data_IF_055757221296
#
_entry.id   IF_055757221296
#
_cell.length_a   1.000
_cell.length_b   1.000
_cell.length_c   1.000
_cell.angle_alpha   90.00
_cell.angle_beta   90.00
_cell.angle_gamma   90.00
#
_symmetry.space_group_name_H-M   'P 1'
#
loop_
_entity.id
_entity.type
_entity.pdbx_description
1 polymer ?
#
# COMPACT_ATOMS: atom_id res chain seq x y z
N UNK A 1 -5.61 0.97 9.17
CA UNK A 1 -7.05 1.01 8.21
C UNK A 1 -7.12 -0.47 7.35
N UNK A 2 -8.44 -1.24 7.44
CA UNK A 2 -8.51 -2.11 6.21
C UNK A 2 -9.29 -1.64 4.45
N UNK A 3 -8.41 -1.04 4.42
CA UNK A 3 -8.98 -0.23 3.20
C UNK A 3 -7.93 -1.52 2.17
N UNK A 4 -9.01 -2.11 0.88
CA UNK A 4 -8.28 -2.73 0.17
C UNK A 4 -7.19 -1.85 -0.69
N UNK A 5 -6.28 -2.52 -0.42
CA UNK A 5 -4.97 -2.09 -1.22
C UNK A 5 -4.45 -3.04 -2.65
N UNK A 6 -4.57 -4.54 -2.14
CA UNK A 6 -4.29 -5.10 -3.37
C UNK A 6 -5.57 -6.84 -2.70
N UNK A 7 -5.92 -6.57 -3.93
CA UNK A 7 -6.69 -8.42 -3.54
C UNK A 7 -5.45 -9.26 -5.31
N UNK A 8 -5.79 -10.14 -4.25
CA UNK A 8 -5.29 -11.37 -5.72
C UNK A 8 -6.22 -12.59 -5.58
N UNK A 9 -6.85 -13.01 -6.51
CA UNK A 9 -7.91 -14.48 -5.97
C UNK A 9 -8.29 -15.03 -7.37
N UNK A 10 -8.01 -16.60 -7.60
CA UNK A 10 -8.92 -17.46 -7.99
C UNK A 10 -10.28 -17.75 -7.69
N UNK A 11 -11.06 -17.45 -9.07
CA UNK A 11 -13.03 -18.46 -8.75
C UNK A 11 -13.14 -18.57 -9.96
N UNK A 12 -14.51 -18.87 -9.99
CA UNK A 12 -15.05 -19.80 -11.06
C UNK A 12 -15.68 -18.33 -11.41
N UNK A 13 -15.74 -18.41 -12.80
CA UNK A 13 -15.98 -17.37 -13.87
C UNK A 13 -17.48 -16.30 -13.20
N UNK A 14 -18.74 -17.34 -13.15
CA UNK A 14 -19.69 -16.89 -12.15
C UNK A 14 -19.71 -16.53 -11.08
N UNK A 15 -19.17 -17.13 -10.30
CA UNK A 15 -18.59 -16.23 -9.03
C UNK A 15 -17.81 -15.06 -8.73
N UNK A 16 -17.42 -14.70 -10.10
CA UNK A 16 -16.13 -13.95 -9.70
C UNK A 16 -17.12 -12.89 -10.54
N UNK A 17 -17.83 -12.55 -11.42
CA UNK A 17 -19.04 -12.10 -11.92
C UNK A 17 -19.96 -11.86 -11.00
N UNK A 18 -20.39 -12.31 -10.03
CA UNK A 18 -21.57 -11.95 -8.82
C UNK A 18 -20.84 -11.26 -8.05
N UNK A 19 -19.58 -11.46 -7.68
CA UNK A 19 -18.38 -10.96 -6.99
C UNK A 19 -18.33 -9.39 -7.02
N UNK A 20 -18.08 -8.77 -8.44
CA UNK A 20 -17.72 -7.55 -9.12
C UNK A 20 -19.48 -6.63 -9.03
N UNK A 21 -20.01 -7.28 -9.70
CA UNK A 21 -21.42 -6.92 -8.97
C UNK A 21 -22.11 -6.59 -8.21
N UNK A 22 -21.46 -7.02 -7.16
CA UNK A 22 -22.18 -7.03 -5.46
C UNK A 22 -20.78 -5.50 -4.80
N UNK A 23 -19.65 -5.21 -5.57
CA UNK A 23 -19.00 -4.52 -5.41
C UNK A 23 -19.32 -3.07 -5.81
N UNK A 24 -20.49 -3.30 -6.89
CA UNK A 24 -21.04 -1.71 -7.20
C UNK A 24 -21.84 -1.79 -7.07
N UNK A 25 -23.36 -2.63 -6.30
CA UNK A 25 -24.26 -2.60 -6.06
C UNK A 25 -24.80 -1.56 -4.40
N UNK A 26 -25.78 -1.15 -4.45
CA UNK A 26 -26.46 -0.65 -3.20
C UNK A 26 -26.30 -1.57 -2.26
N UNK A 27 -25.91 -1.41 -0.76
CA UNK A 27 -26.50 -2.35 0.33
C UNK A 27 -27.90 -3.29 0.47
N UNK A 28 -28.36 -2.18 -0.57
CA UNK A 28 -30.18 -2.46 -0.12
C UNK A 28 -29.87 -3.70 -1.05
N UNK A 29 -29.16 -3.56 -2.12
CA UNK A 29 -29.70 -4.65 -3.79
C UNK A 29 -28.35 -5.68 -3.55
N UNK A 30 -27.83 -5.91 -2.29
CA UNK A 30 -26.68 -7.17 -2.42
C UNK A 30 -25.62 -6.71 -2.32
N UNK A 31 -25.53 -5.63 -2.70
CA UNK A 31 -24.16 -4.32 -1.99
C UNK A 31 -22.80 -5.11 -1.48
N UNK A 32 -21.56 -5.31 -1.60
CA UNK A 32 -20.71 -5.74 -0.56
C UNK A 32 -19.75 -4.93 -0.28
N UNK A 33 -19.45 -4.19 0.93
CA UNK A 33 -18.63 -3.02 1.74
C UNK A 33 -17.57 -3.36 2.38
N UNK A 34 -17.63 -4.83 2.99
CA UNK A 34 -17.03 -5.63 4.13
C UNK A 34 -16.89 -6.93 4.26
N UNK A 35 -15.87 -7.54 3.54
CA UNK A 35 -15.73 -9.18 3.76
C UNK A 35 -14.84 -9.40 4.93
N UNK A 36 -15.36 -10.69 5.49
CA UNK A 36 -14.18 -11.32 6.39
C UNK A 36 -14.13 -12.40 5.42
N UNK A 37 -12.32 -12.96 5.40
CA UNK A 37 -11.79 -13.68 4.92
C UNK A 37 -11.06 -14.64 6.41
N UNK A 38 -11.63 -15.73 6.31
CA UNK A 38 -10.62 -16.82 7.24
C UNK A 38 -9.41 -17.84 6.53
N UNK A 39 -8.09 -17.46 7.35
CA UNK A 39 -7.11 -17.53 7.12
C UNK A 39 -6.72 -18.55 8.18
N UNK A 40 -5.32 -19.46 7.39
CA UNK A 40 -4.87 -20.16 8.75
C UNK A 40 -4.48 -19.95 9.90
N UNK A 41 -4.11 -18.72 9.81
CA UNK A 41 -3.75 -17.42 11.16
C UNK A 41 -4.40 -16.22 11.58
N UNK A 42 -5.75 -16.54 11.31
CA UNK A 42 -6.83 -15.94 11.97
C UNK A 42 -7.67 -15.13 10.60
N UNK A 43 -8.57 -13.83 11.19
CA UNK A 43 -9.64 -13.62 9.89
C UNK A 43 -8.71 -12.37 9.67
N UNK A 44 -8.92 -12.15 8.22
CA UNK A 44 -9.03 -10.71 7.55
C UNK A 44 -10.06 -9.83 7.15
N UNK A 45 -10.13 -8.50 7.37
CA UNK A 45 -11.35 -8.32 7.26
C UNK A 45 -10.69 -7.04 5.91
N UNK A 46 -11.24 -7.09 4.16
CA UNK A 46 -11.59 -6.34 3.67
C UNK A 46 -12.77 -5.49 2.90
N UNK A 47 -12.26 -4.01 3.27
CA UNK A 47 -13.01 -2.80 3.39
C UNK A 47 -13.06 -2.65 1.73
N UNK A 48 -14.09 -2.82 1.05
CA UNK A 48 -14.28 -2.61 -0.52
C UNK A 48 -15.23 -0.69 -0.60
N UNK A 49 -15.12 -0.24 0.02
CA UNK A 49 -15.99 1.23 0.25
C UNK A 49 -15.49 1.99 -0.69
N UNK A 50 -13.94 2.27 -1.33
CA UNK A 50 -13.20 2.52 -2.29
C UNK A 50 -13.13 1.23 -3.36
N UNK A 51 -14.25 0.22 -4.17
CA UNK A 51 -13.98 -0.31 -4.59
C UNK A 51 -14.45 0.16 -6.06
N UNK A 52 -14.78 1.31 -6.11
CA UNK A 52 -14.56 2.01 -7.24
C UNK A 52 -13.78 2.51 -8.18
N UNK A 53 -12.83 2.83 -6.87
CA UNK A 53 -10.90 3.23 -7.34
C UNK A 53 -9.95 2.20 -7.64
N UNK A 54 -10.48 0.83 -7.74
CA UNK A 54 -9.68 -0.02 -7.73
C UNK A 54 -9.75 0.01 -9.20
N UNK A 55 -8.37 -0.41 -9.71
CA UNK A 55 -8.07 -1.18 -11.50
C UNK A 55 -8.40 -2.09 -10.66
N UNK A 56 -9.40 -3.19 -11.79
CA UNK A 56 -9.66 -4.57 -11.92
C UNK A 56 -8.20 -5.15 -13.08
N UNK A 57 -7.69 -6.22 -13.01
CA UNK A 57 -6.93 -6.80 -13.87
C UNK A 57 -7.60 -8.32 -13.72
N UNK A 58 -8.13 -8.86 -14.81
CA UNK A 58 -8.14 -10.48 -15.07
C UNK A 58 -7.64 -11.62 -16.00
N UNK A 59 -6.86 -12.54 -15.34
CA UNK A 59 -6.57 -13.42 -16.93
C UNK A 59 -7.61 -15.21 -16.56
N UNK A 60 -7.43 -15.59 -17.40
CA UNK A 60 -8.76 -16.81 -17.62
C UNK A 60 -7.49 -18.24 -17.69
N UNK A 61 -8.05 -19.38 -16.89
CA UNK A 61 -7.26 -20.59 -17.61
C UNK A 61 -8.10 -20.54 -18.79
N UNK A 62 -6.93 -21.87 -19.98
CA UNK A 62 -7.42 -22.53 -20.83
C UNK A 62 -8.86 -23.16 -20.96
N UNK A 63 -10.26 -23.16 -21.93
CA UNK A 63 -11.27 -23.28 -21.40
C UNK A 63 -11.65 -25.07 -20.94
N UNK A 64 -10.11 -26.09 -21.28
CA UNK A 64 -10.06 -26.91 -21.54
C UNK A 64 -9.07 -27.63 -20.52
N UNK A 65 -9.02 -27.55 -19.38
CA UNK A 65 -8.39 -27.76 -17.94
C UNK A 65 -9.33 -28.70 -17.85
N UNK A 66 -8.90 -29.60 -16.44
CA UNK A 66 -9.10 -30.52 -15.96
C UNK A 66 -10.27 -30.16 -14.98
N UNK A 67 -9.75 -28.43 -14.23
CA UNK A 67 -10.69 -27.92 -13.28
C UNK A 67 -11.47 -27.22 -13.41
N UNK A 68 -11.83 -27.04 -15.26
CA UNK A 68 -12.53 -26.00 -15.60
C UNK A 68 -12.34 -24.28 -16.07
N UNK A 69 -13.38 -24.11 -16.21
CA UNK A 69 -12.89 -22.16 -16.46
C UNK A 69 -12.64 -21.86 -15.18
N UNK A 70 -11.38 -21.16 -14.64
CA UNK A 70 -10.99 -20.32 -13.42
C UNK A 70 -10.97 -18.85 -13.80
N UNK A 71 -11.00 -18.23 -13.20
CA UNK A 71 -10.74 -16.74 -13.60
C UNK A 71 -9.52 -15.78 -12.39
N UNK A 72 -8.18 -15.57 -13.03
CA UNK A 72 -8.14 -15.02 -11.71
C UNK A 72 -7.75 -13.68 -11.64
N UNK A 73 -7.86 -12.71 -10.73
CA UNK A 73 -8.46 -11.45 -10.68
C UNK A 73 -7.31 -10.65 -9.85
N UNK A 74 -7.20 -9.81 -10.07
CA UNK A 74 -6.41 -8.67 -9.03
C UNK A 74 -7.18 -7.81 -9.40
N UNK A 75 -6.91 -6.82 -7.88
CA UNK A 75 -7.95 -5.50 -8.13
C UNK A 75 -6.63 -5.14 -7.05
N UNK A 76 -6.82 -3.68 -7.54
CA UNK A 76 -4.94 -3.13 -7.92
C UNK A 76 -5.56 -1.41 -6.81
N UNK A 77 -5.14 -0.95 -5.71
CA UNK A 77 -5.16 0.18 -5.33
C UNK A 77 -4.25 1.44 -6.40
N UNK A 78 -4.64 2.75 -7.11
CA UNK A 78 -4.04 3.44 -7.35
C UNK A 78 -2.37 3.62 -6.62
N UNK A 79 -2.46 3.94 -5.35
CA UNK A 79 -1.18 3.68 -4.40
C UNK A 79 -0.47 3.03 -4.35
N UNK A 80 -0.55 1.64 -5.20
CA UNK A 80 0.43 0.52 -5.49
C UNK A 80 1.56 1.19 -7.12
N UNK A 81 0.78 1.90 -7.93
CA UNK A 81 1.04 2.39 -8.99
C UNK A 81 1.88 3.14 -8.90
N UNK A 82 2.11 4.30 -8.52
CA UNK A 82 2.15 5.73 -8.26
C UNK A 82 1.67 6.38 -6.85
N UNK A 83 2.97 7.30 -5.98
CA UNK A 83 3.28 8.26 -5.25
C UNK A 83 1.46 8.97 -5.11
N UNK A 84 1.12 9.38 -4.24
CA UNK A 84 -0.37 10.44 -4.46
C UNK A 84 0.07 11.40 -3.21
N UNK A 85 0.53 12.62 -3.42
CA UNK A 85 1.79 13.57 -2.81
C UNK A 85 2.70 12.74 -2.68
N UNK A 86 2.86 12.94 -1.14
CA UNK A 86 4.34 12.24 -0.55
C UNK A 86 4.09 11.13 0.37
N UNK A 87 2.73 10.41 -0.51
CA UNK A 87 2.08 8.66 -0.09
C UNK A 87 1.98 7.91 -0.95
N UNK A 88 2.32 6.84 -0.55
CA UNK A 88 2.37 5.59 -1.33
C UNK A 88 2.37 4.48 -0.37
N UNK A 89 1.20 3.04 -1.35
CA UNK A 89 1.89 2.01 -0.29
C UNK A 89 2.73 0.93 -1.55
N UNK A 90 3.52 0.06 -0.53
CA UNK A 90 4.56 -0.89 -1.03
C UNK A 90 4.24 -2.13 -0.26
N UNK A 91 4.67 -2.72 -1.29
CA UNK A 91 4.46 -4.70 -1.39
C UNK A 91 6.14 -5.31 -1.42
N UNK A 92 6.07 -6.37 -0.46
CA UNK A 92 6.88 -6.80 -0.69
C UNK A 92 6.71 -8.62 -0.04
N UNK A 93 7.56 -9.58 -0.60
CA UNK A 93 7.43 -10.74 -0.21
C UNK A 93 8.44 -11.29 1.01
N UNK A 94 9.11 -10.19 1.67
CA UNK A 94 9.48 -10.22 2.54
C UNK A 94 9.63 -8.98 3.56
N UNK A 95 9.55 -9.23 4.89
CA UNK A 95 8.99 -7.95 5.91
C UNK A 95 10.36 -7.15 5.05
N UNK A 96 10.11 -5.83 5.11
CA UNK A 96 10.73 -4.04 5.14
C UNK A 96 11.27 -3.36 5.94
N UNK A 97 13.01 -3.53 5.78
CA UNK A 97 13.79 -2.57 6.66
C UNK A 97 13.47 -1.29 6.20
N UNK A 98 13.54 -0.29 7.52
CA UNK A 98 13.81 1.46 7.55
C UNK A 98 14.93 1.38 6.18
N UNK A 99 15.98 0.52 6.17
CA UNK A 99 17.12 0.98 4.84
C UNK A 99 16.35 0.90 3.73
N UNK A 100 15.75 -0.68 3.63
CA UNK A 100 15.00 -0.96 2.39
C UNK A 100 13.88 0.23 1.76
N UNK A 101 13.23 0.58 2.65
CA UNK A 101 12.42 1.63 2.42
C UNK A 101 12.97 3.61 2.20
N UNK A 102 14.11 3.39 2.51
CA UNK A 102 14.81 4.90 2.34
C UNK A 102 14.75 5.37 1.18
N UNK A 103 14.99 4.51 0.27
CA UNK A 103 15.45 5.31 -1.80
C UNK A 103 14.09 5.52 -1.82
N UNK A 104 12.38 5.10 -1.56
CA UNK A 104 11.57 5.59 -1.60
C UNK A 104 10.60 6.78 -0.67
N UNK A 105 11.18 6.78 0.73
CA UNK A 105 11.12 8.01 1.32
C UNK A 105 12.14 9.02 0.83
N UNK A 106 12.91 9.26 0.59
CA UNK A 106 13.51 10.07 -0.53
C UNK A 106 12.90 10.59 -1.98
N UNK A 107 12.61 9.71 -2.20
CA UNK A 107 11.51 10.04 -3.60
C UNK A 107 10.12 10.42 -3.39
N UNK A 108 9.38 9.96 -2.21
CA UNK A 108 8.35 10.52 -1.84
C UNK A 108 8.25 11.98 -0.97
N UNK A 109 9.70 12.10 -0.40
CA UNK A 109 9.60 13.62 0.17
C UNK A 109 9.90 14.78 -0.28
N UNK A 110 9.22 15.89 -0.13
CA UNK A 110 9.20 17.01 -1.12
C UNK A 110 10.92 18.01 -0.41
N UNK A 111 11.51 17.48 0.59
CA UNK A 111 12.54 17.93 1.18
C UNK A 111 14.05 16.91 0.45
N UNK A 112 14.52 17.49 0.24
CA UNK A 112 15.82 17.14 -0.46
C UNK A 112 16.60 16.24 0.57
N UNK A 113 16.23 14.96 1.46
CA UNK A 113 16.41 14.07 2.36
C UNK A 113 18.36 13.75 1.63
N UNK A 114 19.07 13.42 2.75
CA UNK A 114 20.77 13.37 2.33
C UNK A 114 21.13 11.71 2.50
N UNK A 115 21.75 11.44 2.48
CA UNK A 115 21.97 9.76 2.43
C UNK A 115 22.11 9.85 3.81
N UNK A 116 23.19 10.18 4.53
CA UNK A 116 23.98 10.09 5.97
C UNK A 116 22.53 11.11 6.96
N UNK A 117 21.43 11.34 6.68
CA UNK A 117 20.72 12.11 7.57
C UNK A 117 19.82 9.99 7.79
N UNK A 118 19.64 9.40 7.16
CA UNK A 118 19.03 8.25 7.39
C UNK A 118 19.12 7.75 8.78
N UNK A 119 19.94 7.40 9.44
CA UNK A 119 20.18 6.98 10.84
C UNK A 119 19.13 7.36 12.22
N UNK A 120 19.19 9.15 11.60
CA UNK A 120 19.19 10.62 12.55
C UNK A 120 17.40 10.53 12.37
N UNK A 121 17.11 10.00 10.99
CA UNK A 121 15.78 10.53 10.79
C UNK A 121 14.44 9.23 11.01
N UNK A 122 15.67 8.11 11.58
CA UNK A 122 14.75 6.34 11.35
C UNK A 122 13.73 6.52 12.67
N UNK A 123 14.17 6.91 13.61
CA UNK A 123 13.42 6.68 14.78
C UNK A 123 12.09 8.04 14.81
N UNK A 124 12.08 8.95 13.67
CA UNK A 124 11.09 9.79 13.92
C UNK A 124 10.26 9.59 12.70
N UNK A 125 10.35 8.97 11.69
CA UNK A 125 10.06 8.31 10.24
C UNK A 125 9.46 7.20 10.61
N UNK A 126 9.68 6.80 11.69
CA UNK A 126 8.81 4.97 11.98
C UNK A 126 7.00 5.67 12.08
N UNK A 127 6.99 6.83 12.75
CA UNK A 127 5.66 6.99 12.91
C UNK A 127 4.97 7.03 11.55
N UNK A 128 5.61 7.25 10.30
CA UNK A 128 4.82 7.96 9.15
C UNK A 128 5.00 6.42 8.01
N UNK A 129 5.02 5.21 8.86
CA UNK A 129 5.41 3.56 7.93
C UNK A 129 4.53 2.88 8.52
N UNK A 130 3.36 2.53 8.15
CA UNK A 130 2.14 2.01 8.85
C UNK A 130 2.31 0.52 8.15
N UNK A 131 2.72 -0.51 8.84
CA UNK A 131 2.16 -1.67 8.17
C UNK A 131 0.83 -2.04 8.56
N UNK A 132 0.65 -2.53 7.28
CA UNK A 132 -0.98 -2.78 6.47
C UNK A 132 -1.51 -4.06 7.33
N UNK A 133 -2.25 -4.68 7.42
CA UNK A 133 -2.87 -6.31 7.57
C UNK A 133 -3.07 -6.77 6.21
N UNK A 134 -2.19 -7.31 5.98
CA UNK A 134 -2.10 -8.53 4.57
C UNK A 134 -1.99 -10.30 4.87
N UNK A 135 -2.03 -10.81 4.12
CA UNK A 135 -1.81 -11.89 3.90
C UNK A 135 -0.79 -12.40 2.75
N UNK A 136 -0.08 -13.74 2.89
CA UNK A 136 0.86 -13.90 1.47
C UNK A 136 1.78 -12.74 0.99
N UNK A 137 1.77 -11.80 1.43
CA UNK A 137 2.41 -10.44 1.13
C UNK A 137 2.86 -9.54 2.42
N UNK A 138 3.79 -8.81 2.85
CA UNK A 138 4.15 -7.94 3.52
C UNK A 138 3.53 -6.27 2.90
N UNK A 139 2.79 -5.67 3.44
CA UNK A 139 2.75 -4.11 2.67
C UNK A 139 3.14 -2.84 3.61
N UNK A 140 3.65 -2.17 3.17
CA UNK A 140 3.40 -0.56 4.13
C UNK A 140 2.84 0.46 3.26
N UNK A 141 1.91 1.27 3.92
CA UNK A 141 1.39 2.38 3.71
C UNK A 141 2.88 3.25 4.09
N UNK A 142 3.44 4.21 3.22
CA UNK A 142 4.18 5.68 3.79
C UNK A 142 3.36 6.60 3.74
N UNK A 143 3.24 7.60 4.48
CA UNK A 143 2.66 8.76 4.20
C UNK A 143 3.31 10.15 5.26
N UNK A 144 4.69 10.57 4.08
CA UNK A 144 5.02 11.37 4.87
C UNK A 144 4.66 13.16 4.69
N UNK A 145 3.51 13.17 6.06
CA UNK A 145 2.88 14.69 6.19
C UNK A 145 3.81 15.74 5.81
N UNK A 146 3.21 16.38 5.15
CA UNK A 146 4.10 17.77 4.69
C UNK A 146 4.50 18.63 6.00
N UNK A 147 3.47 18.71 6.66
CA UNK A 147 3.43 19.75 7.72
C UNK A 147 3.75 18.86 8.71
N UNK A 148 4.18 17.96 9.43
CA UNK A 148 5.02 17.28 10.00
C UNK A 148 6.54 16.98 9.70
N UNK A 149 6.93 16.94 8.42
CA UNK A 149 8.35 16.83 7.44
C UNK A 149 9.09 17.84 7.37
N UNK A 150 8.85 19.80 7.51
CA UNK A 150 9.30 20.24 7.20
C UNK A 150 9.49 20.67 8.64
N UNK A 151 8.88 21.16 10.17
CA UNK A 151 9.34 21.21 11.25
C UNK A 151 10.33 20.37 11.83
N UNK A 152 10.72 18.94 11.20
CA UNK A 152 10.95 17.98 11.80
C UNK A 152 12.42 17.44 11.27
N UNK A 153 12.53 18.19 10.23
CA UNK A 153 13.87 18.51 9.51
C UNK A 153 14.43 19.48 10.06
N UNK A 154 13.67 20.68 9.77
CA UNK A 154 13.92 22.06 10.75
C UNK A 154 14.80 22.07 12.04
N UNK A 155 13.63 21.51 12.92
CA UNK A 155 14.30 21.54 14.19
C UNK A 155 15.60 20.57 14.15
N UNK A 156 15.81 19.11 13.42
CA UNK A 156 16.90 18.69 13.61
C UNK A 156 18.31 19.08 13.21
N UNK A 157 18.23 19.95 12.09
CA UNK A 157 18.98 20.81 11.40
C UNK A 157 19.50 21.89 13.04
N UNK A 158 18.47 22.81 13.37
CA UNK A 158 18.65 23.36 14.77
C UNK A 158 19.37 22.78 15.48
N UNK A 159 19.36 21.21 15.40
CA UNK A 159 19.62 20.90 16.88
C UNK A 159 21.28 20.37 16.70
N UNK A 160 21.94 20.34 15.62
CA UNK A 160 23.20 19.80 14.89
C UNK A 160 22.56 18.21 14.75
N UNK A 161 21.80 17.82 14.89
CA UNK A 161 21.49 16.23 14.68
C UNK A 161 21.35 15.78 12.94
N UNK A 162 20.93 16.66 12.22
CA UNK A 162 21.29 16.90 10.54
C UNK A 162 22.52 17.75 10.23
N UNK A 163 23.18 17.08 8.97
CA UNK A 163 24.17 18.06 9.14
C UNK A 163 23.94 18.25 7.55
N UNK A 164 24.06 19.29 6.83
CA UNK A 164 24.35 19.97 5.10
C UNK A 164 26.16 19.76 5.15
N UNK A 165 26.90 18.96 3.71
CA UNK A 165 27.86 18.99 3.45
C UNK A 165 28.58 20.63 3.14
N UNK A 166 29.68 21.24 3.67
CA UNK A 166 30.21 22.52 3.14
C UNK A 166 30.42 22.81 1.83
N UNK A 167 29.30 21.81 0.91
CA UNK A 167 29.46 22.45 -0.65
C UNK A 167 28.37 22.20 -0.85
N UNK A 168 27.30 22.29 -0.48
CA UNK A 168 25.70 21.92 -1.09
C UNK A 168 25.16 23.21 -0.79
N UNK A 169 25.70 24.11 -0.81
CA UNK A 169 25.08 25.85 -1.17
C UNK A 169 25.96 26.71 -1.99
N UNK A 170 25.89 25.92 -3.40
CA UNK A 170 26.69 26.75 -4.57
C UNK A 170 25.32 26.28 -5.60
#
# INVERSE_FOLDING_TARGET
DNQVQFLSVWGRDGAMQHFFAALTLPMSEGGIRVMTVKLPGGNLVLDFAQAKSLTKRTTRLPKHTPVGEWVHTWLIHPSLLKPSGQSMTVMSQTPLSHATLWPTLKQLCHLPLLEHWQPALQPRLQSMIHELPSYGVFAYHLDLQIDVMEPLVSEALQQGVLTVPQGAMG
#
